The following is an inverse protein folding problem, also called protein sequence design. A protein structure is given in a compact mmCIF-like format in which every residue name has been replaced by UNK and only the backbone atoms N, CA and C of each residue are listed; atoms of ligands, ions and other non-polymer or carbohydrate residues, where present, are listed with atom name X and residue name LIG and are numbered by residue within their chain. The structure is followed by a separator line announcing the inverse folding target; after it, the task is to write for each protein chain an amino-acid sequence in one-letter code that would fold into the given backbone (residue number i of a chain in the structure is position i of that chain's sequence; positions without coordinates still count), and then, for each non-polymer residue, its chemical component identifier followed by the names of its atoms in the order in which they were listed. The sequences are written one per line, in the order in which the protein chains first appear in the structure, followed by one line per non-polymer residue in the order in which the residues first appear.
data_IF_277714790089
#
_entry.id   IF_277714790089
#
_cell.length_a   1.000
_cell.length_b   1.000
_cell.length_c   1.000
_cell.angle_alpha   90.00
_cell.angle_beta   90.00
_cell.angle_gamma   90.00
#
_symmetry.space_group_name_H-M   'P 1'
#
loop_
_entity.id
_entity.type
_entity.pdbx_description
1 polymer ?
#
# COMPACT_ATOMS: atom_id res chain seq x y z
N UNK A 1 25.64 6.99 2.36
CA UNK A 1 26.07 6.49 1.18
C UNK A 1 25.33 5.50 0.70
N UNK A 2 24.52 5.93 -0.51
CA UNK A 2 23.34 5.22 -1.36
C UNK A 2 24.05 3.84 -1.92
N UNK A 3 23.43 2.50 -1.19
CA UNK A 3 23.90 1.54 -2.07
C UNK A 3 23.14 1.49 -3.62
N UNK A 4 24.06 1.54 -4.49
CA UNK A 4 24.15 1.36 -6.03
C UNK A 4 23.34 0.18 -6.29
N UNK A 5 23.63 -0.99 -5.25
CA UNK A 5 23.45 -2.17 -5.56
C UNK A 5 22.39 -3.07 -5.70
N UNK A 6 20.91 -2.65 -6.06
CA UNK A 6 20.02 -2.76 -5.84
C UNK A 6 18.74 -2.06 -6.78
N UNK A 7 19.73 -1.35 -7.33
CA UNK A 7 18.89 -1.07 -9.11
C UNK A 7 18.31 -2.02 -9.87
N UNK A 8 17.23 -2.13 -9.64
CA UNK A 8 16.73 -3.40 -10.85
C UNK A 8 16.38 -2.95 -12.39
N UNK A 9 17.51 -3.39 -12.95
CA UNK A 9 17.67 -2.94 -14.67
C UNK A 9 16.19 -2.54 -15.21
N UNK A 10 15.96 -1.44 -15.80
CA UNK A 10 14.81 -0.82 -16.40
C UNK A 10 13.97 -0.45 -15.53
N UNK A 11 14.18 -0.29 -14.01
CA UNK A 11 13.05 0.73 -13.44
C UNK A 11 13.84 1.42 -12.50
N UNK A 12 13.19 2.84 -11.69
CA UNK A 12 13.46 4.07 -11.25
C UNK A 12 12.57 4.08 -10.13
N UNK A 13 13.00 3.88 -8.67
CA UNK A 13 11.67 3.83 -8.24
C UNK A 13 11.67 5.63 -7.33
N UNK A 14 10.56 6.52 -7.32
CA UNK A 14 10.80 8.07 -7.67
C UNK A 14 9.72 8.56 -6.76
N UNK A 15 9.27 9.23 -5.85
CA UNK A 15 8.45 9.78 -5.21
C UNK A 15 7.20 10.59 -6.69
N UNK A 16 6.01 10.15 -6.57
CA UNK A 16 4.91 10.54 -7.51
C UNK A 16 5.01 12.35 -7.61
N UNK A 17 4.72 12.81 -8.90
CA UNK A 17 4.40 14.08 -9.08
C UNK A 17 3.26 13.89 -9.54
N UNK A 18 2.54 15.03 -10.14
CA UNK A 18 1.20 15.34 -10.30
C UNK A 18 0.61 14.76 -11.79
N UNK A 19 1.85 14.93 -12.50
CA UNK A 19 1.32 14.23 -13.76
C UNK A 19 1.11 12.51 -13.86
N UNK A 20 1.96 11.75 -12.79
CA UNK A 20 1.77 10.13 -12.42
C UNK A 20 0.00 9.81 -11.77
N UNK A 21 -0.49 10.88 -11.33
CA UNK A 21 -1.76 10.57 -11.01
C UNK A 21 -2.68 10.21 -11.62
N UNK A 22 -3.01 10.03 -12.44
CA UNK A 22 -3.67 9.33 -13.81
C UNK A 22 -3.60 7.65 -13.78
N UNK A 23 -2.25 7.44 -13.62
CA UNK A 23 -1.51 5.94 -13.78
C UNK A 23 -1.18 5.80 -12.45
N UNK A 24 -1.27 6.62 -11.54
CA UNK A 24 -1.68 5.74 -9.54
C UNK A 24 -3.13 5.58 -9.72
N UNK A 25 -3.94 6.40 -9.80
CA UNK A 25 -5.38 5.83 -9.67
C UNK A 25 -5.92 4.79 -10.52
N UNK A 26 -5.43 4.94 -11.66
CA UNK A 26 -5.71 3.19 -12.32
C UNK A 26 -5.19 1.81 -11.68
N UNK A 27 -3.91 2.02 -11.03
CA UNK A 27 -3.32 0.43 -10.58
C UNK A 27 -4.04 0.97 -9.15
N UNK A 28 -3.95 1.86 -8.38
CA UNK A 28 -5.25 1.62 -7.37
C UNK A 28 -6.65 0.93 -7.21
N UNK A 29 -7.45 1.05 -8.52
CA UNK A 29 -8.49 0.58 -8.89
C UNK A 29 -8.24 -0.83 -9.29
N UNK A 30 -7.28 -1.09 -10.49
CA UNK A 30 -7.05 -2.39 -10.17
C UNK A 30 -6.75 -3.06 -9.36
N UNK A 31 -5.82 -2.33 -7.95
CA UNK A 31 -5.46 -3.28 -6.69
C UNK A 31 -6.95 -3.45 -6.13
N UNK A 32 -8.04 -2.28 -6.10
CA UNK A 32 -9.05 -2.79 -5.17
C UNK A 32 -10.10 -3.31 -6.34
N UNK A 33 -10.19 -3.74 -7.21
CA UNK A 33 -11.14 -4.70 -7.77
C UNK A 33 -10.40 -5.85 -7.22
N UNK A 34 -9.08 -6.19 -7.37
CA UNK A 34 -8.63 -7.41 -7.32
C UNK A 34 -9.11 -8.06 -5.50
N UNK A 35 -8.48 -6.97 -4.48
CA UNK A 35 -9.27 -7.14 -3.34
C UNK A 35 -10.68 -7.32 -2.97
N UNK A 36 -11.60 -6.78 -3.61
CA UNK A 36 -13.14 -7.52 -3.74
C UNK A 36 -13.59 -8.46 -4.73
N UNK A 37 -12.90 -8.96 -5.29
CA UNK A 37 -13.01 -10.17 -6.20
C UNK A 37 -12.18 -11.34 -5.15
N UNK A 38 -11.19 -11.50 -4.50
CA UNK A 38 -10.50 -12.07 -3.76
C UNK A 38 -11.09 -12.27 -2.46
N UNK A 39 -12.37 -11.21 -1.66
CA UNK A 39 -12.93 -11.23 -0.35
C UNK A 39 -14.44 -11.16 -0.46
N UNK A 40 -15.15 -11.76 -0.79
CA UNK A 40 -16.93 -11.25 -0.96
C UNK A 40 -17.71 -10.49 0.18
N UNK A 41 -16.64 -10.36 1.50
CA UNK A 41 -17.14 -9.76 2.58
C UNK A 41 -16.32 -8.76 2.66
N UNK A 42 -15.28 -8.43 1.92
CA UNK A 42 -14.78 -7.05 1.75
C UNK A 42 -15.81 -6.01 1.39
N UNK A 43 -15.53 -4.57 1.76
CA UNK A 43 -16.25 -3.68 1.68
C UNK A 43 -15.82 -3.08 0.50
N UNK A 44 -16.92 -2.72 -0.51
CA UNK A 44 -17.00 -2.51 -1.91
C UNK A 44 -16.63 -0.99 -1.98
N UNK A 45 -15.73 -0.57 -2.88
CA UNK A 45 -15.66 0.95 -3.15
C UNK A 45 -17.19 1.42 -3.81
N UNK A 46 -17.99 2.49 -3.48
CA UNK A 46 -18.53 2.95 -4.49
C UNK A 46 -18.06 4.14 -5.34
N UNK A 47 -18.91 4.32 -6.60
CA UNK A 47 -18.32 4.45 -7.55
C UNK A 47 -17.86 6.27 -7.51
N UNK A 48 -18.73 7.04 -6.52
CA UNK A 48 -18.25 8.24 -5.83
C UNK A 48 -16.57 8.16 -5.58
N UNK A 49 -16.23 7.00 -4.43
CA UNK A 49 -14.38 7.10 -4.15
C UNK A 49 -14.16 6.32 -5.17
N UNK A 50 -14.64 5.66 -5.98
CA UNK A 50 -13.54 5.49 -7.21
C UNK A 50 -13.21 6.55 -7.98
N UNK A 51 -14.31 7.19 -8.30
CA UNK A 51 -14.21 8.47 -9.64
C UNK A 51 -13.25 9.30 -8.74
N UNK A 52 -13.32 9.40 -7.41
CA UNK A 52 -12.60 10.46 -6.60
C UNK A 52 -10.85 10.24 -6.27
N UNK A 53 -10.62 8.67 -6.77
CA UNK A 53 -9.24 7.97 -6.33
C UNK A 53 -8.41 8.98 -6.56
N UNK A 54 -8.18 9.47 -7.72
CA UNK A 54 -7.14 10.47 -8.52
C UNK A 54 -7.20 11.50 -7.24
N UNK A 55 -8.15 12.58 -7.09
CA UNK A 55 -8.05 13.25 -6.02
C UNK A 55 -7.56 13.24 -4.58
N UNK A 56 -7.99 12.07 -3.94
CA UNK A 56 -7.52 11.53 -2.68
C UNK A 56 -5.80 11.28 -2.69
N UNK A 57 -5.75 10.92 -3.82
CA UNK A 57 -3.91 10.60 -3.90
C UNK A 57 -3.30 12.16 -4.10
N UNK A 58 -3.97 12.93 -5.06
CA UNK A 58 -3.77 14.05 -4.88
C UNK A 58 -3.30 14.91 -3.62
N UNK A 59 -3.90 14.69 -2.73
CA UNK A 59 -4.33 15.50 -1.37
C UNK A 59 -2.82 14.94 -0.52
N UNK A 60 -2.30 13.77 -1.13
CA UNK A 60 -1.21 12.98 0.12
C UNK A 60 0.02 13.48 -0.36
N UNK A 61 0.46 13.98 -2.09
CA UNK A 61 1.27 14.52 -2.27
C UNK A 61 1.58 15.77 -1.75
N UNK A 62 0.80 16.58 -1.02
CA UNK A 62 0.78 17.72 0.07
C UNK A 62 1.25 17.62 1.06
N UNK A 63 0.59 16.07 1.61
CA UNK A 63 0.88 16.26 3.12
C UNK A 63 2.30 15.54 3.45
N UNK A 64 2.57 16.14 5.07
CA UNK A 64 4.15 16.59 4.94
C UNK A 64 4.15 14.72 6.16
N UNK A 65 3.43 14.16 6.07
CA UNK A 65 3.46 12.95 6.99
C UNK A 65 3.44 11.94 6.05
N UNK A 66 3.19 12.13 4.88
CA UNK A 66 2.90 11.01 3.79
C UNK A 66 3.72 11.26 2.48
N UNK A 67 3.36 9.71 1.90
CA UNK A 67 4.54 9.70 0.70
C UNK A 67 3.77 9.10 -0.57
N UNK A 68 4.04 8.94 -1.84
CA UNK A 68 4.08 8.29 -2.73
C UNK A 68 4.79 8.21 -3.61
N UNK A 69 5.15 6.77 -3.55
CA UNK A 69 6.52 6.23 -4.46
C UNK A 69 5.92 5.70 -5.31
N UNK A 70 6.21 5.91 -7.08
CA UNK A 70 5.81 5.19 -8.21
C UNK A 70 7.47 3.73 -8.70
N UNK A 71 7.21 3.53 -8.76
CA UNK A 71 8.17 2.41 -10.04
C UNK A 71 7.71 2.85 -11.50
N UNK A 72 8.72 3.85 -11.62
CA UNK A 72 8.85 3.82 -13.58
C UNK A 72 9.42 2.80 -14.45
N UNK A 73 9.01 2.13 -15.03
CA UNK A 73 10.07 1.53 -16.26
C UNK A 73 9.66 2.22 -17.04
N UNK A 74 10.93 1.73 -18.14
CA UNK A 74 11.29 2.76 -19.07
C UNK A 74 10.82 3.06 -19.85
N UNK A 75 10.40 1.66 -20.55
CA UNK A 75 9.04 1.93 -21.78
C UNK A 75 7.80 1.70 -21.77
N UNK A 76 7.54 1.36 -19.99
CA UNK A 76 6.24 1.54 -20.05
C UNK A 76 5.67 2.74 -19.09
N UNK A 77 6.28 3.45 -18.59
CA UNK A 77 5.81 4.25 -17.59
C UNK A 77 5.75 3.86 -16.11
N UNK A 78 5.04 4.62 -15.41
CA UNK A 78 4.61 3.78 -14.36
C UNK A 78 3.97 2.55 -13.84
N UNK A 79 4.59 1.96 -13.89
CA UNK A 79 3.78 0.30 -13.32
C UNK A 79 3.82 -0.05 -11.84
N UNK A 80 4.15 0.72 -10.74
CA UNK A 80 4.20 0.40 -9.51
C UNK A 80 3.88 1.60 -8.70
N UNK A 81 3.05 1.36 -7.66
CA UNK A 81 3.02 2.54 -5.92
C UNK A 81 2.92 2.31 -5.22
N UNK A 82 3.58 2.38 -3.88
CA UNK A 82 3.19 2.30 -2.62
C UNK A 82 2.74 4.19 -2.19
N UNK A 83 1.90 3.58 -1.03
CA UNK A 83 1.48 4.75 -0.25
C UNK A 83 1.97 4.53 0.85
N UNK A 84 2.47 5.24 1.68
CA UNK A 84 2.69 5.11 3.11
C UNK A 84 2.49 6.90 3.55
N UNK A 85 2.59 6.51 5.38
CA UNK A 85 2.27 7.87 6.20
C UNK A 85 2.66 7.46 7.58
N UNK A 86 3.10 8.81 8.36
CA UNK A 86 3.64 8.52 9.76
C UNK A 86 2.38 8.71 10.53
N UNK A 87 1.65 7.65 11.73
CA UNK A 87 0.18 7.61 12.26
C UNK A 87 0.78 7.91 13.41
N UNK A 88 0.34 9.40 14.26
CA UNK A 88 0.61 9.43 15.54
C UNK A 88 -0.55 9.08 16.98
N UNK A 89 -0.19 8.54 17.47
CA UNK A 89 -0.86 7.97 18.76
C UNK A 89 0.14 8.34 19.93
N UNK A 90 -0.71 9.48 20.77
CA UNK A 90 0.18 9.78 22.05
C UNK A 90 -0.38 8.68 23.19
N UNK A 91 -1.18 7.11 22.94
CA UNK A 91 -1.31 6.67 23.93
C UNK A 91 -0.41 5.27 24.02
N UNK A 92 0.16 5.59 23.12
CA UNK A 92 1.48 4.31 22.84
C UNK A 92 2.79 4.78 22.73
N UNK A 93 3.59 3.90 23.08
CA UNK A 93 4.94 4.17 23.30
C UNK A 93 5.76 2.72 21.87
N UNK A 94 6.42 3.40 20.73
CA UNK A 94 6.83 4.64 20.41
C UNK A 94 4.99 5.33 20.10
N UNK A 95 5.57 6.85 19.90
CA UNK A 95 3.86 7.45 19.80
C UNK A 95 3.51 7.33 18.26
N UNK A 96 4.57 7.27 17.43
CA UNK A 96 4.72 7.12 16.34
C UNK A 96 5.16 6.15 15.30
N UNK A 97 4.75 5.56 14.35
CA UNK A 97 4.50 4.39 13.71
C UNK A 97 4.34 5.04 12.09
N UNK A 98 5.25 3.69 11.28
CA UNK A 98 4.84 3.87 9.55
C UNK A 98 3.94 2.94 8.80
N UNK A 99 3.04 3.42 8.67
CA UNK A 99 1.76 3.15 7.85
C UNK A 99 1.54 3.17 6.34
N UNK A 100 2.07 1.52 6.09
CA UNK A 100 1.87 0.81 4.48
C UNK A 100 -0.18 0.85 4.22
N UNK A 101 -0.64 2.02 3.74
CA UNK A 101 -1.97 2.14 3.09
C UNK A 101 -2.23 1.23 2.55
N UNK A 102 -1.23 1.24 1.03
CA UNK A 102 -1.89 0.47 -0.35
C UNK A 102 0.23 0.11 -0.68
N UNK A 103 0.29 -1.11 -1.83
CA UNK A 103 1.48 -1.59 -2.04
C UNK A 103 0.73 -2.37 -3.63
N UNK A 104 1.28 -1.62 -4.78
CA UNK A 104 0.77 -2.52 -5.91
C UNK A 104 1.30 -2.16 -7.20
N UNK A 105 2.16 -3.68 -7.60
CA UNK A 105 2.82 -3.93 -9.02
C UNK A 105 1.52 -4.47 -10.05
N UNK A 106 1.75 -3.43 -11.47
CA UNK A 106 1.28 -4.05 -12.63
C UNK A 106 1.80 -5.53 -13.13
N UNK A 107 1.03 -6.31 -13.29
CA UNK A 107 0.65 -7.96 -13.21
C UNK A 107 2.14 -8.39 -14.29
N UNK A 108 2.33 -7.77 -15.32
CA UNK A 108 3.03 -8.16 -15.87
C UNK A 108 4.80 -7.85 -15.49
N UNK A 109 4.72 -6.69 -14.60
CA UNK A 109 6.15 -6.21 -13.65
C UNK A 109 6.10 -7.07 -12.63
N UNK A 110 5.28 -8.47 -12.22
CA UNK A 110 5.21 -8.91 -10.78
C UNK A 110 6.83 -9.91 -11.03
N UNK A 111 7.16 -9.98 -9.70
CA UNK A 111 8.17 -10.94 -9.59
C UNK A 111 9.52 -11.19 -10.06
N UNK A 112 9.90 -9.37 -10.39
CA UNK A 112 10.96 -8.64 -11.00
C UNK A 112 11.47 -8.05 -9.73
N UNK A 113 10.80 -8.30 -8.71
CA UNK A 113 11.65 -7.33 -7.40
C UNK A 113 10.91 -6.30 -7.27
N UNK A 114 10.42 -5.06 -8.16
CA UNK A 114 9.97 -4.36 -8.17
C UNK A 114 8.93 -3.97 -6.76
N UNK A 115 8.30 -4.75 -6.38
CA UNK A 115 7.27 -4.67 -4.96
C UNK A 115 8.72 -4.08 -3.80
N UNK A 116 9.38 -5.13 -3.76
CA UNK A 116 10.26 -5.26 -3.05
C UNK A 116 11.27 -3.74 -2.74
N UNK A 117 11.64 -3.22 -4.07
CA UNK A 117 12.34 -1.92 -3.98
C UNK A 117 10.90 -0.66 -3.44
N UNK A 118 9.89 -1.12 -4.01
CA UNK A 118 9.05 0.49 -3.34
C UNK A 118 8.98 0.36 -1.93
N UNK A 119 9.33 -0.91 -1.18
CA UNK A 119 8.76 -1.06 0.23
C UNK A 119 10.68 -0.46 1.06
N UNK A 120 11.36 -0.87 0.34
CA UNK A 120 13.08 -0.49 0.80
C UNK A 120 13.25 0.71 0.69
N UNK A 121 12.39 2.01 -0.65
CA UNK A 121 11.97 3.11 -1.00
C UNK A 121 11.26 4.03 0.47
N UNK A 122 10.02 3.16 0.97
CA UNK A 122 9.55 3.96 1.76
C UNK A 122 10.06 3.40 3.00
N UNK A 123 10.51 2.28 3.67
CA UNK A 123 11.54 2.41 4.56
C UNK A 123 12.41 3.25 5.18
N UNK A 124 12.86 4.16 3.95
CA UNK A 124 13.99 4.84 3.39
C UNK A 124 13.51 6.53 3.74
N UNK A 125 11.96 6.29 3.54
CA UNK A 125 11.38 7.50 3.66
C UNK A 125 10.71 7.60 5.65
N UNK A 126 9.93 6.36 6.31
CA UNK A 126 9.95 6.18 7.52
C UNK A 126 11.34 6.48 8.09
N UNK A 127 12.79 5.86 7.78
CA UNK A 127 13.88 6.40 8.80
C UNK A 127 13.76 8.02 8.66
N UNK A 128 13.80 8.42 7.08
CA UNK A 128 14.28 9.83 7.59
C UNK A 128 13.38 10.44 8.67
N UNK A 129 12.20 9.64 8.64
CA UNK A 129 10.53 10.42 9.66
C UNK A 129 10.90 9.76 11.24
N UNK A 130 12.30 9.26 11.31
CA UNK A 130 12.66 8.89 12.73
C UNK A 130 11.52 7.77 13.35
N UNK A 131 10.80 6.81 12.31
CA UNK A 131 9.81 5.55 12.68
C UNK A 131 10.89 4.20 12.50
N UNK A 132 10.68 3.91 13.44
CA UNK A 132 11.05 2.59 13.38
C UNK A 132 9.85 1.49 12.93
N UNK A 133 8.68 1.81 14.00
CA UNK A 133 7.64 0.63 14.15
C UNK A 133 7.00 0.72 12.94
N UNK A 134 6.74 -0.27 11.81
CA UNK A 134 6.26 0.07 10.75
C UNK A 134 4.75 -1.30 10.83
N UNK A 135 3.98 -0.62 10.14
CA UNK A 135 2.22 -1.34 10.06
C UNK A 135 2.00 -1.29 8.65
N UNK A 136 1.17 -2.36 8.44
CA UNK A 136 0.01 -2.84 7.38
C UNK A 136 -1.12 -3.18 7.26
N UNK A 137 -2.04 -3.21 6.31
CA UNK A 137 -2.69 -4.21 6.31
C UNK A 137 -3.37 -5.01 5.03
N UNK A 138 -4.00 -6.09 4.97
CA UNK A 138 -3.99 -6.70 3.79
C UNK A 138 -5.14 -7.40 4.00
N UNK A 139 -5.81 -7.62 3.33
CA UNK A 139 -6.83 -8.84 3.10
C UNK A 139 -6.82 -10.49 3.73
N UNK A 140 -7.70 -10.86 4.60
CA UNK A 140 -7.38 -12.18 4.78
C UNK A 140 -7.98 -12.86 3.91
N UNK A 141 -7.22 -14.17 3.37
CA UNK A 141 -7.48 -15.09 1.95
C UNK A 141 -6.45 -14.35 0.85
N UNK A 142 -6.03 -13.08 1.01
CA UNK A 142 -4.74 -12.96 -0.49
C UNK A 142 -3.60 -13.51 0.25
N UNK A 143 -3.25 -14.61 -0.41
CA UNK A 143 -2.11 -15.42 0.01
C UNK A 143 -0.98 -14.85 -0.97
N UNK A 144 -0.78 -13.94 -1.75
CA UNK A 144 0.54 -13.67 -2.63
C UNK A 144 0.59 -12.15 -1.41
N UNK A 145 -0.21 -11.62 -1.26
CA UNK A 145 0.10 -10.70 -0.08
C UNK A 145 0.63 -11.03 1.57
N UNK A 146 0.21 -12.49 1.66
CA UNK A 146 0.09 -12.90 2.83
C UNK A 146 2.09 -13.11 2.89
N UNK A 147 2.32 -13.94 1.44
CA UNK A 147 3.36 -14.91 1.56
C UNK A 147 4.33 -12.92 1.47
N UNK A 148 4.26 -12.53 0.39
CA UNK A 148 5.21 -11.45 -0.05
C UNK A 148 4.89 -10.23 1.65
N UNK A 149 4.55 -10.19 2.65
CA UNK A 149 4.37 -9.60 3.40
C UNK A 149 5.61 -10.52 4.25
N UNK A 150 5.38 -11.66 4.51
CA UNK A 150 5.63 -12.41 5.98
C UNK A 150 7.04 -12.80 5.30
N UNK A 151 7.18 -12.51 4.33
CA UNK A 151 9.21 -12.89 3.42
C UNK A 151 9.79 -11.30 4.02
N UNK A 152 8.85 -10.35 4.14
CA UNK A 152 9.75 -9.02 4.40
C UNK A 152 9.45 -9.11 6.01
N UNK A 153 9.24 -9.81 6.62
CA UNK A 153 9.23 -10.02 8.16
C UNK A 153 8.05 -9.45 8.53
N UNK A 154 7.05 -9.26 7.99
CA UNK A 154 6.12 -9.02 8.32
C UNK A 154 4.80 -9.47 9.11
N UNK A 155 4.83 -9.47 10.51
CA UNK A 155 3.74 -10.79 11.41
C UNK A 155 2.28 -9.99 11.84
N UNK A 156 1.21 -11.18 11.58
CA UNK A 156 0.06 -10.84 11.72
C UNK A 156 -0.10 -10.19 13.40
N UNK A 157 -0.80 -8.95 14.42
CA UNK A 157 -0.19 -8.42 15.33
C UNK A 157 -1.63 -8.41 15.82
N UNK A 158 -3.14 -7.88 14.66
CA UNK A 158 -3.89 -7.47 15.19
C UNK A 158 -5.06 -8.78 13.98
N UNK A 159 -5.86 -9.16 14.33
CA UNK A 159 -7.01 -9.41 12.96
C UNK A 159 -8.36 -8.64 13.53
N UNK A 160 -8.80 -8.25 12.59
CA UNK A 160 -10.47 -7.56 12.30
C UNK A 160 -11.27 -8.55 11.84
N UNK A 161 -12.09 -8.85 12.69
CA UNK A 161 -13.18 -9.63 12.26
C UNK A 161 -14.75 -8.81 11.78
N UNK A 162 -15.25 -9.10 10.92
CA UNK A 162 -16.36 -8.52 10.38
C UNK A 162 -18.05 -9.44 10.44
N UNK A 163 -19.27 -9.57 11.02
CA UNK A 163 -20.19 -10.86 10.61
C UNK A 163 -21.30 -9.64 10.38
N UNK A 164 -22.45 -10.00 10.09
CA UNK A 164 -23.90 -9.37 9.78
C UNK A 164 -24.80 -9.14 11.34
N UNK A 165 -25.07 -8.77 11.63
CA UNK A 165 -26.13 -8.26 12.75
C UNK A 165 -27.05 -9.76 12.37
N UNK A 166 -27.53 -9.94 11.75
CA UNK A 166 -28.37 -11.02 11.22
C UNK A 166 -27.89 -12.40 11.66
N UNK A 167 -26.57 -12.36 11.45
CA UNK A 167 -25.99 -13.71 11.63
C UNK A 167 -25.32 -13.94 13.14
N UNK A 168 -25.19 -12.69 13.71
CA UNK A 168 -24.61 -12.98 15.36
C UNK A 168 -26.00 -12.74 16.22
N UNK A 169 -27.33 -12.28 15.53
CA UNK A 169 -28.54 -12.68 16.38
C UNK A 169 -28.99 -13.76 15.75
N UNK A 170 -28.56 -14.59 14.82
CA UNK A 170 -29.24 -16.08 14.80
C UNK A 170 -28.29 -17.34 15.79
N UNK A 171 -26.88 -16.42 16.32
CA UNK A 171 -25.84 -17.67 16.79
C UNK A 171 -26.11 -17.65 18.31
N UNK A 172 -26.80 -16.59 18.77
CA UNK A 172 -26.89 -15.53 20.31
C UNK A 172 -28.23 -15.86 20.42
N UNK A 173 -28.87 -16.27 19.94
CA UNK A 173 -30.42 -17.08 20.57
C UNK A 173 -30.83 -18.38 20.44
#
# INVERSE_FOLDING_TARGET
MSNDTDRIAGYTIRPAVHEDLGRVAELLLALQDHLEASNPHLWRMDDEARANLKGGTAGRLSQPDSTVLVAEHEADGVVGVILGRVVTNKRYDPPRAGMIDQAVVRVDHRRQGVATQLVAAMCDFFAREGVADLSLRYVAGNEEATRFWAALGFTPRIVTAGATRSVVEGLVR
#
